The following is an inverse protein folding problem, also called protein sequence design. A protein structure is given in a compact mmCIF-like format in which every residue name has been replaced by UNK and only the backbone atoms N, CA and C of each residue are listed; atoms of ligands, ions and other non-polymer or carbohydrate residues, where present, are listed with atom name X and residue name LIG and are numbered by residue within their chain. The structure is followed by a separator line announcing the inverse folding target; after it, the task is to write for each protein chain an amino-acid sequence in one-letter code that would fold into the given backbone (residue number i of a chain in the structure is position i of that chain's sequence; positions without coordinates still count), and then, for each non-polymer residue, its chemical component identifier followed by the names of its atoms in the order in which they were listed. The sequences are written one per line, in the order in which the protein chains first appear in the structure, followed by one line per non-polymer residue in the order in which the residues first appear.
data_IF_118341303652
#
_entry.id   IF_118341303652
#
_cell.length_a   1.000
_cell.length_b   1.000
_cell.length_c   1.000
_cell.angle_alpha   90.00
_cell.angle_beta   90.00
_cell.angle_gamma   90.00
#
_symmetry.space_group_name_H-M   'P 1'
#
loop_
_entity.id
_entity.type
_entity.pdbx_description
1 polymer ?
#
# COMPACT_ATOMS: atom_id res chain seq x y z
N UNK A 1 27.05 25.21 -18.42
CA UNK A 1 26.33 24.66 -19.34
C UNK A 1 27.94 24.16 -20.82
N UNK A 2 27.78 22.45 -20.79
CA UNK A 2 28.96 22.04 -21.67
C UNK A 2 27.73 22.14 -22.94
N UNK A 3 28.69 23.43 -23.98
CA UNK A 3 28.41 23.34 -25.28
C UNK A 3 29.00 21.67 -26.57
N UNK A 4 27.91 21.04 -26.36
CA UNK A 4 28.41 19.62 -27.49
C UNK A 4 28.36 20.44 -28.57
N UNK A 5 29.67 20.05 -29.56
CA UNK A 5 30.12 20.45 -30.56
C UNK A 5 29.50 18.80 -31.52
N UNK A 6 28.70 19.43 -32.98
CA UNK A 6 28.03 18.34 -32.75
C UNK A 6 29.00 17.74 -33.57
N UNK A 7 30.32 17.84 -34.32
CA UNK A 7 31.32 17.58 -34.95
C UNK A 7 32.34 16.39 -34.54
N UNK A 8 32.03 16.30 -32.49
CA UNK A 8 32.72 15.73 -32.08
C UNK A 8 32.12 13.94 -32.30
N UNK A 9 32.72 13.39 -32.44
CA UNK A 9 32.23 11.53 -31.95
C UNK A 9 32.19 11.27 -30.47
N UNK A 10 31.29 10.83 -30.73
CA UNK A 10 30.18 9.97 -29.05
C UNK A 10 31.34 10.32 -27.80
N UNK A 11 32.39 9.44 -28.16
CA UNK A 11 33.55 8.70 -27.36
C UNK A 11 33.75 10.38 -26.71
N UNK A 12 34.66 11.32 -27.83
CA UNK A 12 35.20 12.41 -26.92
C UNK A 12 34.51 13.15 -26.19
N UNK A 13 33.09 13.16 -26.14
CA UNK A 13 32.06 13.61 -25.34
C UNK A 13 32.00 13.25 -24.34
N UNK A 14 32.15 11.83 -24.30
CA UNK A 14 32.20 10.88 -23.06
C UNK A 14 33.15 11.04 -22.16
N UNK A 15 34.55 11.30 -22.82
CA UNK A 15 35.77 11.37 -22.31
C UNK A 15 35.81 12.94 -21.95
N UNK A 16 35.38 13.68 -22.06
CA UNK A 16 35.05 15.58 -21.80
C UNK A 16 34.22 14.80 -20.70
N UNK A 17 33.84 14.60 -19.91
CA UNK A 17 33.16 14.83 -18.75
C UNK A 17 33.45 13.37 -18.03
N UNK A 18 34.15 12.16 -18.06
CA UNK A 18 34.13 11.29 -17.43
C UNK A 18 35.74 10.81 -17.37
N UNK A 19 36.47 11.26 -18.03
CA UNK A 19 37.94 10.93 -18.03
C UNK A 19 38.24 9.74 -19.03
N UNK A 20 38.78 9.38 -19.72
CA UNK A 20 39.57 8.58 -20.68
C UNK A 20 39.16 7.06 -20.03
N UNK A 21 38.04 6.72 -21.33
CA UNK A 21 36.99 4.99 -21.22
C UNK A 21 37.50 4.30 -22.60
N UNK A 22 37.35 3.03 -21.40
CA UNK A 22 38.33 2.42 -22.58
C UNK A 22 36.85 2.12 -23.57
N UNK A 23 37.06 1.83 -25.02
CA UNK A 23 36.01 1.43 -26.07
C UNK A 23 35.09 0.30 -25.83
N UNK A 24 35.92 -1.14 -25.11
CA UNK A 24 35.13 -1.74 -24.52
C UNK A 24 33.93 -1.82 -23.32
N UNK A 25 34.14 -0.64 -22.50
CA UNK A 25 33.85 -0.70 -21.24
C UNK A 25 33.41 1.00 -21.35
N UNK A 26 32.35 1.47 -21.75
CA UNK A 26 31.67 3.21 -21.51
C UNK A 26 31.39 2.56 -19.82
N UNK A 27 31.69 3.68 -18.89
CA UNK A 27 31.29 3.81 -17.73
C UNK A 27 29.78 4.73 -17.47
N UNK A 28 28.79 4.21 -17.40
CA UNK A 28 28.01 5.16 -18.02
C UNK A 28 26.03 4.07 -18.14
N UNK A 29 26.14 3.13 -16.88
CA UNK A 29 25.14 2.91 -16.86
C UNK A 29 24.87 2.49 -15.21
N UNK A 30 24.67 3.53 -14.30
CA UNK A 30 23.14 4.06 -13.64
C UNK A 30 22.64 3.13 -12.54
N UNK A 31 23.06 3.60 -11.37
CA UNK A 31 22.34 3.30 -10.42
C UNK A 31 20.47 3.21 -10.57
N UNK A 32 20.39 2.07 -11.26
CA UNK A 32 18.72 1.66 -11.13
C UNK A 32 18.59 0.84 -9.72
N UNK A 33 17.20 0.94 -9.60
CA UNK A 33 16.94 0.07 -8.63
C UNK A 33 17.30 -1.13 -9.10
N UNK A 34 17.86 -2.22 -7.99
CA UNK A 34 18.26 -3.23 -8.14
C UNK A 34 17.07 -4.49 -7.45
N UNK A 35 17.57 -5.29 -7.51
CA UNK A 35 16.20 -6.29 -7.24
C UNK A 35 16.54 -6.59 -5.69
N UNK A 36 17.60 -5.94 -4.68
CA UNK A 36 17.62 -6.05 -3.44
C UNK A 36 16.71 -4.18 -2.62
N UNK A 37 16.95 -3.42 -3.71
CA UNK A 37 16.16 -2.19 -3.51
C UNK A 37 14.37 -2.25 -3.78
N UNK A 38 14.53 -3.47 -4.18
CA UNK A 38 13.11 -4.10 -4.68
C UNK A 38 12.42 -5.08 -3.30
N UNK A 39 13.71 -5.39 -2.54
CA UNK A 39 12.83 -6.66 -1.58
C UNK A 39 12.20 -5.47 -0.54
N UNK A 40 11.05 -4.70 -0.47
CA UNK A 40 10.92 -4.36 0.39
C UNK A 40 10.19 -5.50 1.50
N UNK A 41 9.86 -5.35 2.57
CA UNK A 41 9.74 -6.48 4.25
C UNK A 41 8.72 -8.01 3.13
N UNK A 42 9.63 -8.94 2.17
CA UNK A 42 8.72 -10.13 1.85
C UNK A 42 7.97 -10.53 3.34
N UNK A 43 6.88 -10.42 4.13
CA UNK A 43 5.84 -11.58 4.89
C UNK A 43 6.46 -12.47 3.97
N UNK A 44 6.44 -13.40 4.58
CA UNK A 44 6.26 -14.97 3.96
C UNK A 44 5.25 -15.21 3.42
N UNK A 45 4.74 -15.91 2.31
CA UNK A 45 3.32 -16.50 1.88
C UNK A 45 2.63 -17.30 3.02
N UNK A 46 3.40 -17.57 3.75
CA UNK A 46 2.67 -18.36 4.63
C UNK A 46 1.98 -16.75 5.70
N UNK A 47 2.86 -16.10 6.01
CA UNK A 47 2.34 -15.22 7.26
C UNK A 47 1.37 -14.07 6.95
N UNK A 48 1.14 -13.68 5.10
CA UNK A 48 0.56 -12.88 4.62
C UNK A 48 -1.11 -14.09 4.44
N UNK A 49 -0.97 -14.93 4.03
CA UNK A 49 -2.02 -16.04 4.06
C UNK A 49 -3.03 -16.19 5.78
N UNK A 50 -1.72 -16.11 7.00
CA UNK A 50 -2.47 -16.30 7.91
C UNK A 50 -2.89 -15.46 8.11
N UNK A 51 -2.90 -13.76 7.80
CA UNK A 51 -3.10 -12.59 8.28
C UNK A 51 -4.24 -12.33 7.66
N UNK A 52 -4.58 -12.52 6.25
CA UNK A 52 -5.78 -12.85 5.45
C UNK A 52 -6.61 -13.72 6.16
N UNK A 53 -6.48 -14.78 6.69
CA UNK A 53 -7.60 -15.29 7.58
C UNK A 53 -7.84 -14.81 8.71
N UNK A 54 -7.06 -14.72 9.04
CA UNK A 54 -6.98 -13.38 10.52
C UNK A 54 -8.39 -12.43 10.40
N UNK A 55 -8.08 -11.53 9.43
CA UNK A 55 -8.67 -10.54 9.32
C UNK A 55 -9.89 -10.81 8.77
N UNK A 56 -10.19 -12.38 7.84
CA UNK A 56 -11.40 -12.46 7.45
C UNK A 56 -12.49 -13.15 8.75
N UNK A 57 -11.80 -13.74 9.40
CA UNK A 57 -12.53 -14.39 10.80
C UNK A 57 -12.72 -13.10 12.09
N UNK A 58 -12.19 -11.57 11.81
CA UNK A 58 -11.98 -10.47 12.46
C UNK A 58 -13.57 -9.77 11.80
N UNK A 59 -13.74 -9.45 10.39
CA UNK A 59 -14.83 -9.02 9.79
C UNK A 59 -16.14 -9.92 9.95
N UNK A 60 -15.73 -11.18 10.29
CA UNK A 60 -17.18 -12.40 10.23
C UNK A 60 -17.74 -12.08 11.81
N UNK A 61 -16.49 -11.64 12.90
CA UNK A 61 -16.89 -11.36 14.20
C UNK A 61 -17.80 -10.20 14.42
N UNK A 62 -17.30 -9.43 13.84
CA UNK A 62 -17.55 -7.54 14.07
C UNK A 62 -19.08 -7.36 12.94
N UNK A 63 -19.27 -8.35 11.96
CA UNK A 63 -20.46 -8.19 11.39
C UNK A 63 -21.87 -8.67 12.28
N UNK A 64 -21.48 -9.80 12.95
CA UNK A 64 -22.42 -10.72 13.91
C UNK A 64 -22.42 -10.42 15.27
N UNK A 65 -21.57 -9.06 15.88
CA UNK A 65 -21.64 -8.39 17.02
C UNK A 65 -22.60 -7.04 16.46
N UNK A 66 -22.13 -6.39 14.98
CA UNK A 66 -23.49 -5.41 14.91
C UNK A 66 -24.56 -5.54 14.57
N UNK A 67 -24.86 -6.89 14.04
CA UNK A 67 -26.33 -7.86 13.43
C UNK A 67 -26.99 -7.51 15.41
N UNK A 68 -26.36 -7.94 16.15
CA UNK A 68 -26.43 -8.27 17.35
C UNK A 68 -27.37 -7.28 18.24
N UNK A 69 -26.05 -5.42 17.92
CA UNK A 69 -26.45 -4.52 18.18
C UNK A 69 -27.53 -4.07 17.89
N UNK A 70 -27.53 -3.95 16.55
CA UNK A 70 -28.83 -2.92 15.86
C UNK A 70 -29.92 -3.73 16.23
N UNK A 71 -29.76 -5.07 16.32
CA UNK A 71 -31.61 -5.85 17.00
C UNK A 71 -31.79 -5.41 18.35
N UNK A 72 -30.30 -5.11 19.14
CA UNK A 72 -31.02 -5.17 20.57
C UNK A 72 -31.14 -3.31 20.66
N UNK A 73 -30.85 -2.39 19.47
CA UNK A 73 -31.19 -1.33 19.42
C UNK A 73 -32.73 -1.33 19.08
N UNK A 74 -32.82 -1.94 17.80
CA UNK A 74 -34.36 -1.88 17.68
C UNK A 74 -35.52 -2.52 18.85
N UNK A 75 -35.32 -3.31 19.39
CA UNK A 75 -36.06 -3.66 21.04
C UNK A 75 -36.18 -3.00 21.82
N UNK A 76 -34.97 -2.08 22.14
CA UNK A 76 -35.01 -0.92 22.96
C UNK A 76 -35.83 0.29 22.77
N UNK A 77 -36.11 0.47 21.18
CA UNK A 77 -36.76 1.94 20.87
C UNK A 77 -38.21 0.95 21.16
N UNK A 78 -38.88 -0.09 20.48
CA UNK A 78 -39.95 -0.76 20.33
C UNK A 78 -40.72 -0.54 22.19
N UNK A 79 -39.68 -0.94 22.68
CA UNK A 79 -40.33 -0.72 24.36
C UNK A 79 -40.09 0.62 25.10
N UNK A 80 -39.29 1.18 24.39
CA UNK A 80 -39.75 2.43 24.66
C UNK A 80 -41.27 3.73 24.00
N UNK A 81 -40.79 2.98 22.83
CA UNK A 81 -42.33 3.50 22.56
C UNK A 81 -43.58 3.14 23.33
N UNK A 82 -43.53 1.94 23.24
CA UNK A 82 -44.98 0.87 24.53
C UNK A 82 -45.10 1.84 25.57
N UNK A 83 -43.83 2.41 26.66
CA UNK A 83 -43.85 2.77 27.83
C UNK A 83 -44.35 4.38 27.60
N UNK A 84 -43.88 5.15 26.39
CA UNK A 84 -44.24 6.29 26.02
C UNK A 84 -45.94 6.33 26.31
N UNK A 85 -46.46 5.25 25.33
CA UNK A 85 -48.16 5.39 24.63
C UNK A 85 -48.58 5.26 26.16
N UNK A 86 -47.82 4.40 26.59
CA UNK A 86 -49.16 3.64 28.54
C UNK A 86 -49.00 5.22 29.10
N UNK A 87 -47.87 6.01 29.24
CA UNK A 87 -47.57 7.04 29.97
C UNK A 87 -48.42 8.10 29.70
N UNK A 88 -49.20 8.47 28.76
CA UNK A 88 -49.83 9.39 27.81
C UNK A 88 -51.65 9.13 28.35
N UNK A 89 -52.08 7.58 28.62
CA UNK A 89 -52.92 7.56 28.90
C UNK A 89 -53.78 7.26 30.02
N UNK A 90 -52.92 7.89 31.12
CA UNK A 90 -53.05 7.63 32.78
C UNK A 90 -52.66 9.52 33.15
#
# INVERSE_FOLDING_TARGET
MFQANPSLPTIDIVEKCCGPQTRSHVFGFGGGVKAKDLKGETSSQAEFLSALRSTREDIKSLNEENNSSKNGIKAMNVEKYKKNRISRKI
#
